data_IF_717542546807
#
_entry.id   IF_717542546807
#
_cell.length_a   1.000
_cell.length_b   1.000
_cell.length_c   1.000
_cell.angle_alpha   90.00
_cell.angle_beta   90.00
_cell.angle_gamma   90.00
#
_symmetry.space_group_name_H-M   'P 1'
#
loop_
_entity.id
_entity.type
_entity.pdbx_description
1 polymer ?
#
# COMPACT_ATOMS: atom_id res chain seq x y z
N UNK A 1 28.18 29.65 -2.59
CA UNK A 1 28.66 29.64 -0.97
C UNK A 1 28.09 28.41 -0.59
N UNK A 2 27.54 27.39 -0.39
CA UNK A 2 27.48 26.35 0.27
C UNK A 2 28.97 25.03 0.44
N UNK A 3 29.61 25.37 -0.61
CA UNK A 3 30.88 24.16 -0.67
C UNK A 3 31.92 24.21 0.31
N UNK A 4 31.35 25.88 1.20
CA UNK A 4 32.37 26.15 2.41
C UNK A 4 32.04 25.68 3.72
N UNK A 5 30.90 25.00 3.92
CA UNK A 5 30.34 24.61 5.31
C UNK A 5 30.96 23.10 5.43
N UNK A 6 31.38 22.11 4.09
CA UNK A 6 31.17 20.89 4.31
C UNK A 6 32.55 20.52 4.91
N UNK A 7 33.72 21.37 4.45
CA UNK A 7 34.62 21.36 5.05
C UNK A 7 35.58 21.33 6.68
N UNK A 8 34.23 22.34 7.56
CA UNK A 8 34.62 22.50 8.65
C UNK A 8 34.19 21.12 10.10
N UNK A 9 33.01 20.97 9.09
CA UNK A 9 32.48 19.26 9.88
C UNK A 9 33.71 18.01 9.95
N UNK A 10 34.43 18.20 9.08
CA UNK A 10 35.22 17.05 8.73
C UNK A 10 36.43 17.28 9.44
N UNK A 11 36.72 18.87 9.60
CA UNK A 11 38.19 19.39 10.91
C UNK A 11 37.87 18.87 12.86
N UNK A 12 36.39 19.03 13.01
CA UNK A 12 36.40 18.60 14.38
C UNK A 12 36.66 17.01 14.63
N UNK A 13 36.23 15.82 13.54
CA UNK A 13 36.51 15.08 13.49
C UNK A 13 37.95 14.78 13.23
N UNK A 14 38.80 15.33 12.54
CA UNK A 14 40.48 14.68 12.58
C UNK A 14 41.24 15.64 13.99
N UNK A 15 40.45 16.51 14.65
CA UNK A 15 41.12 16.77 15.66
C UNK A 15 40.83 16.23 17.25
N UNK A 16 39.65 15.38 17.21
CA UNK A 16 39.02 14.24 18.17
C UNK A 16 39.87 13.15 17.67
N UNK A 17 41.42 12.97 18.52
CA UNK A 17 41.71 11.62 19.13
C UNK A 17 40.83 11.25 20.23
N UNK A 18 39.66 11.56 20.18
CA UNK A 18 38.67 10.13 20.92
C UNK A 18 39.03 8.77 20.68
N UNK A 19 40.00 8.00 21.85
CA UNK A 19 40.28 6.71 20.97
C UNK A 19 39.14 5.76 21.35
N UNK A 20 37.76 6.38 21.60
CA UNK A 20 36.53 5.49 21.29
C UNK A 20 36.08 5.38 19.87
N UNK A 21 37.13 4.77 18.87
CA UNK A 21 36.65 3.55 18.20
C UNK A 21 35.79 2.40 19.39
N UNK A 22 34.27 2.81 19.85
CA UNK A 22 33.88 2.22 20.75
C UNK A 22 33.55 0.78 19.81
N UNK A 23 33.46 -0.56 21.01
CA UNK A 23 33.49 -1.61 20.22
C UNK A 23 32.17 -1.83 20.08
N UNK A 24 31.99 -1.89 18.74
CA UNK A 24 30.44 -2.91 18.02
C UNK A 24 29.87 -3.55 19.43
N UNK A 25 28.48 -2.82 19.26
CA UNK A 25 27.33 -3.63 21.01
C UNK A 25 27.80 -4.74 20.28
N UNK A 26 27.59 -5.55 21.58
CA UNK A 26 27.99 -6.95 21.90
C UNK A 26 26.99 -8.04 20.69
N UNK A 27 27.13 -8.18 19.68
CA UNK A 27 26.11 -8.86 18.58
C UNK A 27 25.55 -8.00 17.32
N UNK A 28 26.54 -6.87 17.02
CA UNK A 28 25.91 -6.14 15.99
C UNK A 28 26.40 -6.88 14.56
N UNK A 29 25.94 -6.23 13.78
CA UNK A 29 26.23 -7.06 12.27
C UNK A 29 26.73 -6.07 11.47
N UNK A 30 27.67 -6.76 10.48
CA UNK A 30 27.92 -5.41 9.08
C UNK A 30 26.76 -3.98 8.66
N UNK A 31 25.51 -5.15 9.15
CA UNK A 31 24.18 -4.13 8.46
C UNK A 31 24.17 -3.00 9.62
N UNK A 32 24.29 -3.30 10.48
CA UNK A 32 24.01 -2.46 11.79
C UNK A 32 24.50 -1.37 11.37
N UNK A 33 26.05 -1.12 10.92
CA UNK A 33 26.85 -0.36 10.71
C UNK A 33 26.86 0.49 9.43
N UNK A 34 26.48 -0.33 8.70
CA UNK A 34 26.08 0.30 7.47
C UNK A 34 24.86 1.56 7.74
N UNK A 35 23.56 0.57 8.09
CA UNK A 35 22.64 1.43 8.95
C UNK A 35 22.71 3.14 9.63
N UNK A 36 23.47 2.91 10.62
CA UNK A 36 23.94 4.43 11.64
C UNK A 36 24.67 4.51 10.29
N UNK A 37 25.83 4.54 9.53
CA UNK A 37 26.54 5.16 8.49
C UNK A 37 25.60 5.81 7.86
N UNK A 38 24.82 4.98 6.81
CA UNK A 38 23.59 5.89 6.25
C UNK A 38 22.98 6.88 6.94
N UNK A 39 22.38 6.34 8.00
CA UNK A 39 21.43 7.67 8.50
C UNK A 39 21.81 8.66 9.09
N UNK A 40 23.10 8.33 9.28
CA UNK A 40 24.18 9.43 10.12
C UNK A 40 24.73 10.88 8.52
N UNK A 41 24.53 9.72 7.62
CA UNK A 41 24.76 11.08 6.37
C UNK A 41 23.38 11.16 5.64
N UNK A 42 22.03 11.42 6.27
CA UNK A 42 20.89 11.61 6.05
C UNK A 42 20.71 10.95 5.42
N UNK A 43 20.80 9.66 4.48
CA UNK A 43 20.35 8.53 3.66
C UNK A 43 19.35 7.47 3.94
N UNK A 44 18.14 8.03 3.65
CA UNK A 44 17.02 6.95 3.78
C UNK A 44 16.73 5.61 3.27
N UNK A 45 16.84 4.60 4.32
CA UNK A 45 16.93 3.11 3.65
C UNK A 45 16.02 2.54 3.93
N UNK A 46 15.83 1.59 3.17
CA UNK A 46 14.53 0.12 3.83
C UNK A 46 14.84 -0.96 4.72
N UNK A 47 14.00 -1.14 5.46
CA UNK A 47 13.91 -2.23 6.95
C UNK A 47 13.69 -3.43 6.65
N UNK A 48 12.81 -3.47 5.51
CA UNK A 48 12.13 -4.76 5.36
C UNK A 48 12.91 -5.55 4.47
N UNK A 49 13.54 -5.78 3.57
CA UNK A 49 14.58 -6.43 2.61
C UNK A 49 15.04 -7.65 4.02
N UNK A 50 15.23 -7.77 5.09
CA UNK A 50 15.85 -8.81 5.83
C UNK A 50 15.85 -10.28 5.97
N UNK A 51 14.36 -10.10 5.15
CA UNK A 51 13.38 -11.64 5.21
C UNK A 51 14.92 -12.33 4.44
N UNK A 52 15.55 -12.32 3.33
CA UNK A 52 17.19 -12.25 2.99
C UNK A 52 18.10 -12.26 3.65
N UNK A 53 18.32 -11.37 4.91
CA UNK A 53 19.71 -11.28 4.53
C UNK A 53 20.98 -10.68 4.14
N UNK A 54 20.40 -10.46 3.00
CA UNK A 54 21.40 -10.32 1.93
C UNK A 54 22.23 -8.92 1.47
N UNK A 55 21.63 -7.99 1.99
CA UNK A 55 21.29 -6.72 1.59
C UNK A 55 20.68 -5.99 1.88
N UNK A 56 20.86 -4.01 1.84
CA UNK A 56 20.41 -3.19 2.28
C UNK A 56 19.79 -2.26 0.86
N UNK A 57 19.05 -2.27 0.93
CA UNK A 57 18.44 -0.79 -0.45
C UNK A 57 18.60 0.53 -0.01
N UNK A 58 18.71 0.93 -0.59
CA UNK A 58 18.57 2.89 -0.21
C UNK A 58 17.94 3.11 -1.29
N UNK A 59 16.24 3.30 -1.79
CA UNK A 59 15.69 3.63 -2.17
C UNK A 59 15.60 5.31 -3.04
N UNK A 60 16.12 4.91 -4.59
CA UNK A 60 15.76 6.43 -5.72
C UNK A 60 14.62 7.04 -5.38
N UNK A 61 14.37 8.03 -5.79
CA UNK A 61 13.15 8.36 -7.19
C UNK A 61 12.79 7.80 -8.53
N UNK A 62 12.20 7.45 -8.71
CA UNK A 62 11.72 6.77 -10.25
C UNK A 62 12.34 5.19 -9.87
N UNK A 63 11.68 4.33 -9.39
CA UNK A 63 11.79 3.01 -9.22
C UNK A 63 13.43 2.78 -8.72
N UNK A 64 14.43 3.52 -8.95
CA UNK A 64 16.01 2.94 -9.00
C UNK A 64 16.29 2.50 -7.39
N UNK A 65 17.35 1.29 -7.23
CA UNK A 65 17.22 1.33 -6.16
C UNK A 65 18.81 0.94 -6.08
N UNK A 66 19.36 1.69 -5.12
CA UNK A 66 21.16 0.94 -4.35
C UNK A 66 20.24 -0.29 -3.76
N UNK A 67 21.63 -1.13 -3.88
CA UNK A 67 21.70 -2.42 -3.15
C UNK A 67 23.07 -2.58 -2.92
N UNK A 68 22.89 -2.67 -1.29
CA UNK A 68 24.30 -2.59 -0.47
C UNK A 68 24.13 -4.13 0.15
N UNK A 69 25.69 -4.81 -0.01
CA UNK A 69 25.80 -6.12 -0.06
C UNK A 69 27.11 -6.75 0.10
N UNK A 70 27.14 -7.11 2.16
CA UNK A 70 28.97 -7.71 2.05
C UNK A 70 29.09 -8.72 1.50
N UNK A 71 30.34 -9.14 1.39
CA UNK A 71 31.00 -10.47 0.51
C UNK A 71 30.72 -11.32 1.35
N UNK A 72 29.08 -12.11 0.89
CA UNK A 72 28.73 -13.29 1.86
C UNK A 72 26.64 -12.41 2.66
N UNK A 73 26.79 -11.37 3.61
CA UNK A 73 26.05 -11.25 3.94
C UNK A 73 26.09 -10.06 4.82
N UNK A 74 24.75 -8.92 4.95
CA UNK A 74 24.81 -8.02 5.84
C UNK A 74 25.16 -8.68 7.46
N UNK A 75 23.80 -9.52 7.77
CA UNK A 75 23.98 -9.80 9.16
C UNK A 75 25.13 -11.21 9.19
N UNK A 76 26.51 -10.74 9.10
CA UNK A 76 27.32 -10.91 9.14
C UNK A 76 28.28 -10.55 10.77
N UNK A 77 29.17 -10.99 11.09
CA UNK A 77 29.63 -9.69 13.11
C UNK A 77 30.49 -9.19 12.00
N UNK A 78 30.48 -8.07 12.77
CA UNK A 78 31.58 -6.94 12.98
C UNK A 78 32.63 -7.73 12.41
N UNK A 79 33.42 -8.58 13.04
CA UNK A 79 34.89 -9.16 13.10
C UNK A 79 35.00 -9.97 11.52
N UNK A 80 33.71 -10.26 11.16
CA UNK A 80 33.92 -11.29 9.65
C UNK A 80 33.48 -10.37 8.63
N UNK A 81 33.90 -9.00 8.54
CA UNK A 81 33.65 -8.16 7.27
C UNK A 81 34.69 -8.82 6.53
N UNK A 82 34.36 -8.57 5.18
CA UNK A 82 34.76 -9.07 4.02
C UNK A 82 35.40 -8.14 2.80
N UNK A 83 34.53 -6.71 3.12
CA UNK A 83 34.28 -5.88 2.16
C UNK A 83 32.78 -5.74 1.74
N UNK A 84 32.48 -4.61 0.99
CA UNK A 84 31.37 -4.18 0.50
C UNK A 84 31.38 -4.29 -1.03
N UNK A 85 29.90 -4.54 -1.59
CA UNK A 85 29.69 -3.78 -3.02
C UNK A 85 27.98 -3.23 -2.69
N UNK A 86 28.10 -2.46 -3.99
CA UNK A 86 26.65 -1.54 -3.96
C UNK A 86 26.80 -1.82 -5.40
N UNK A 87 25.40 -1.68 -5.56
CA UNK A 87 25.05 -1.84 -6.86
C UNK A 87 23.83 -0.84 -7.36
N UNK A 88 23.57 -0.40 -8.17
CA UNK A 88 22.51 0.55 -9.05
C UNK A 88 21.62 -0.21 -10.08
N UNK A 89 20.24 -0.38 -9.12
CA UNK A 89 19.33 -1.22 -10.32
C UNK A 89 18.29 0.37 -10.35
N UNK A 90 18.65 0.51 -12.08
CA UNK A 90 17.72 1.57 -12.71
C UNK A 90 15.99 1.06 -12.75
N UNK A 91 15.66 -0.11 -12.52
CA UNK A 91 14.41 -0.25 -12.45
C UNK A 91 13.56 -0.93 -11.06
N UNK A 92 14.60 -0.80 -10.21
CA UNK A 92 14.36 -1.58 -8.86
C UNK A 92 14.39 -3.11 -9.08
N UNK A 93 14.22 -3.69 -9.77
CA UNK A 93 14.12 -4.55 -10.33
C UNK A 93 15.30 -6.01 -9.54
N UNK A 94 15.47 -7.09 -9.69
CA UNK A 94 15.68 -8.01 -8.72
C UNK A 94 17.01 -8.48 -10.35
N UNK A 95 16.59 -7.74 -11.92
CA UNK A 95 17.04 -8.15 -12.85
C UNK A 95 18.19 -8.44 -12.70
N UNK A 96 19.54 -8.98 -14.24
CA UNK A 96 20.59 -8.95 -13.82
C UNK A 96 21.33 -7.25 -14.18
N UNK A 97 20.22 -6.28 -14.92
CA UNK A 97 20.41 -4.80 -15.27
C UNK A 97 20.27 -4.24 -13.97
N UNK A 98 21.79 -4.14 -13.77
CA UNK A 98 22.28 -3.26 -13.07
C UNK A 98 23.87 -2.60 -13.09
N UNK A 99 24.40 -1.57 -12.59
CA UNK A 99 25.90 -1.17 -12.64
C UNK A 99 26.33 -1.52 -11.10
N UNK A 100 27.64 -1.78 -11.10
CA UNK A 100 28.16 -1.88 -9.98
C UNK A 100 28.84 -0.34 -9.78
N UNK A 101 28.14 0.27 -8.87
CA UNK A 101 29.28 1.63 -8.01
C UNK A 101 30.21 1.63 -6.96
N UNK A 102 30.15 0.97 -6.33
CA UNK A 102 31.37 0.13 -5.50
C UNK A 102 31.56 -0.99 -5.10
N UNK A 103 32.81 -1.57 -5.21
CA UNK A 103 32.77 -3.14 -4.54
C UNK A 103 33.99 -3.20 -4.26
N UNK A 104 34.95 -3.64 -2.91
CA UNK A 104 35.92 -3.55 -2.51
C UNK A 104 36.14 -5.29 -1.35
N UNK A 105 37.15 -5.58 -1.37
CA UNK A 105 37.68 -6.76 -0.60
C UNK A 105 38.19 -6.63 0.76
N UNK A 106 38.27 -5.26 1.38
CA UNK A 106 38.26 -4.93 2.22
C UNK A 106 37.94 -5.45 3.68
N UNK A 107 38.96 -5.87 4.86
CA UNK A 107 38.57 -6.33 5.72
C UNK A 107 38.43 -4.98 7.27
N UNK A 108 38.66 -3.67 6.67
CA UNK A 108 38.49 -2.47 7.43
C UNK A 108 37.10 -1.99 6.91
N UNK A 109 36.20 -2.80 8.08
CA UNK A 109 35.01 -2.14 7.80
C UNK A 109 34.54 -1.02 8.06
N UNK A 110 35.15 0.04 8.89
CA UNK A 110 35.04 1.35 8.69
C UNK A 110 35.44 2.18 7.88
N UNK A 111 36.27 2.38 7.12
CA UNK A 111 37.12 2.79 6.36
C UNK A 111 36.31 2.23 5.09
N UNK A 112 36.00 1.35 4.95
CA UNK A 112 34.87 0.40 3.88
C UNK A 112 33.42 0.99 3.48
N UNK A 113 33.10 0.82 4.75
CA UNK A 113 31.54 1.83 5.30
C UNK A 113 31.64 3.36 5.01
N UNK A 114 32.38 4.22 5.04
CA UNK A 114 32.45 5.26 4.61
C UNK A 114 32.89 5.46 3.58
N UNK A 115 33.87 4.59 2.31
CA UNK A 115 33.34 4.45 0.87
C UNK A 115 32.17 4.30 0.04
N UNK A 116 31.70 3.18 0.49
CA UNK A 116 30.60 2.82 0.11
C UNK A 116 29.30 3.64 0.28
N UNK A 117 29.17 4.78 1.62
CA UNK A 117 28.21 5.84 1.78
C UNK A 117 28.54 6.75 1.20
N UNK A 118 29.99 6.77 0.81
CA UNK A 118 30.25 8.14 -0.41
C UNK A 118 29.64 8.01 -2.24
N UNK A 119 30.00 6.24 -2.43
CA UNK A 119 29.51 5.95 -3.60
C UNK A 119 28.18 6.27 -3.81
N UNK A 120 27.33 6.07 -2.99
CA UNK A 120 25.59 6.34 -2.81
C UNK A 120 25.01 7.33 -2.94
N UNK A 121 26.11 8.25 -2.25
CA UNK A 121 25.36 10.07 -2.12
C UNK A 121 25.77 10.58 -3.49
N UNK A 122 27.27 10.27 -4.03
CA UNK A 122 27.35 10.46 -5.50
C UNK A 122 26.44 10.00 -6.52
N UNK A 123 26.14 8.61 -6.27
CA UNK A 123 24.84 7.99 -7.49
C UNK A 123 23.86 8.63 -7.19
N UNK A 124 23.46 9.05 -6.29
CA UNK A 124 22.32 10.09 -5.42
C UNK A 124 21.81 11.54 -6.51
N UNK A 125 23.50 11.62 -6.10
CA UNK A 125 23.75 13.42 -6.47
C UNK A 125 23.99 13.56 -8.24
N UNK A 126 23.95 12.25 -8.63
CA UNK A 126 23.91 12.09 -10.15
C UNK A 126 22.36 11.57 -11.31
N UNK A 127 21.65 10.78 -10.43
CA UNK A 127 20.89 10.51 -10.41
C UNK A 127 19.59 11.57 -10.27
N UNK A 128 19.46 12.34 -9.18
CA UNK A 128 18.36 13.70 -9.24
C UNK A 128 18.68 14.86 -10.24
N UNK A 129 20.06 14.98 -11.29
CA UNK A 129 20.33 15.43 -12.12
C UNK A 129 19.79 15.09 -14.01
N UNK A 130 19.70 13.83 -14.35
CA UNK A 130 18.75 13.51 -15.25
C UNK A 130 17.90 13.97 -15.39
N UNK A 131 17.29 14.89 -16.40
CA UNK A 131 15.85 15.51 -16.85
C UNK A 131 14.95 14.90 -16.90
N UNK A 132 15.46 13.40 -17.74
CA UNK A 132 14.01 12.45 -17.77
C UNK A 132 13.39 11.65 -17.50
N UNK A 133 13.87 11.86 -15.68
CA UNK A 133 13.38 10.55 -14.91
C UNK A 133 12.43 11.32 -14.40
N UNK A 134 12.08 12.62 -14.22
CA UNK A 134 10.92 13.53 -13.62
C UNK A 134 9.45 13.40 -14.76
N UNK A 135 9.70 13.27 -16.08
CA UNK A 135 8.72 12.48 -16.68
C UNK A 135 8.05 11.57 -16.40
N UNK A 136 8.63 10.27 -16.34
CA UNK A 136 8.15 8.96 -16.29
C UNK A 136 8.08 8.66 -14.65
N UNK A 137 8.50 8.82 -13.49
CA UNK A 137 7.96 9.11 -12.46
C UNK A 137 6.48 10.00 -11.79
N UNK A 138 6.51 11.09 -12.72
CA UNK A 138 5.36 11.30 -12.44
C UNK A 138 4.29 10.77 -13.21
N UNK A 139 4.33 10.03 -14.09
CA UNK A 139 3.21 9.10 -14.36
C UNK A 139 2.82 7.89 -14.08
N UNK A 140 4.27 7.13 -13.10
CA UNK A 140 4.42 6.03 -12.79
C UNK A 140 4.04 6.35 -11.11
N UNK A 141 4.30 7.27 -10.42
CA UNK A 141 3.48 8.14 -9.55
C UNK A 141 1.83 7.95 -9.26
N UNK A 142 1.89 8.99 -10.52
CA UNK A 142 0.49 9.00 -10.96
C UNK A 142 -0.21 7.97 -11.31
N UNK A 143 0.25 7.01 -11.70
CA UNK A 143 -0.38 5.74 -11.85
C UNK A 143 -0.10 4.68 -10.48
N UNK A 144 0.65 4.92 -9.50
CA UNK A 144 0.04 4.32 -8.21
C UNK A 144 -0.72 5.25 -7.31
N UNK A 145 -0.68 6.57 -7.28
CA UNK A 145 -1.60 7.16 -6.53
C UNK A 145 -3.53 7.25 -7.26
N UNK A 146 -3.22 6.55 -9.00
CA UNK A 146 -4.44 6.53 -9.21
C UNK A 146 -4.69 4.70 -8.78
N UNK A 147 -4.65 4.25 -8.99
CA UNK A 147 -4.36 3.22 -7.90
C UNK A 147 -5.24 2.62 -7.10
N UNK A 148 -3.77 3.61 -6.36
CA UNK A 148 -4.25 3.99 -4.56
C UNK A 148 -6.01 4.36 -4.19
N UNK A 149 -5.83 5.66 -5.16
CA UNK A 149 -7.61 6.42 -5.85
C UNK A 149 -8.55 5.33 -6.48
N UNK A 150 -8.33 4.80 -6.65
CA UNK A 150 -8.99 3.17 -7.63
C UNK A 150 -9.59 2.44 -6.53
N UNK A 151 -8.68 1.81 -5.34
CA UNK A 151 -9.30 1.07 -4.64
C UNK A 151 -9.30 1.46 -3.54
N UNK A 152 -9.43 2.83 -2.63
CA UNK A 152 -9.89 3.90 -2.27
C UNK A 152 -11.95 3.73 -2.57
N UNK A 153 -11.83 4.31 -3.92
CA UNK A 153 -13.20 4.26 -4.70
C UNK A 153 -13.45 3.25 -4.58
N UNK A 154 -13.25 1.87 -5.13
CA UNK A 154 -13.84 0.73 -4.85
C UNK A 154 -14.27 0.47 -3.30
N UNK A 155 -13.75 0.12 -2.40
CA UNK A 155 -14.01 0.35 -0.83
C UNK A 155 -15.34 1.54 -0.29
N UNK A 156 -15.17 2.80 -0.90
CA UNK A 156 -16.42 3.18 -0.32
C UNK A 156 -17.31 2.99 -1.06
N UNK A 157 -17.33 2.52 -2.50
CA UNK A 157 -18.78 2.05 -3.36
C UNK A 157 -18.90 1.11 -2.48
N UNK A 158 -18.45 -0.19 -1.90
CA UNK A 158 -18.89 -1.30 -1.14
C UNK A 158 -19.52 -0.79 0.04
N UNK A 159 -18.65 0.01 1.19
CA UNK A 159 -19.59 0.75 2.39
C UNK A 159 -20.48 1.29 2.22
N UNK A 160 -20.65 1.95 0.99
CA UNK A 160 -22.29 2.82 0.75
C UNK A 160 -22.98 1.91 0.56
N UNK A 161 -23.43 0.45 -0.22
CA UNK A 161 -24.27 -0.28 -0.20
C UNK A 161 -24.52 -1.53 0.66
N UNK A 162 -23.45 -1.57 1.74
CA UNK A 162 -23.43 -2.02 2.95
C UNK A 162 -24.67 -1.16 3.95
N UNK A 163 -23.95 0.20 4.05
CA UNK A 163 -24.89 1.33 4.61
C UNK A 163 -26.04 1.72 4.37
N UNK A 164 -26.48 1.55 2.57
CA UNK A 164 -27.51 1.07 2.19
C UNK A 164 -28.85 0.51 2.51
N UNK A 165 -28.33 -0.97 2.29
CA UNK A 165 -28.59 -1.94 3.16
C UNK A 165 -29.19 -2.32 4.67
N UNK A 166 -28.14 -1.64 5.79
CA UNK A 166 -28.86 -1.25 7.14
C UNK A 166 -29.40 -0.69 6.82
N UNK A 167 -29.37 0.64 6.40
CA UNK A 167 -31.03 1.98 6.39
C UNK A 167 -31.69 1.45 6.08
N UNK A 168 -32.07 0.30 4.82
CA UNK A 168 -33.37 -0.05 4.42
C UNK A 168 -33.93 -1.19 5.31
N UNK A 169 -32.96 -1.82 5.94
CA UNK A 169 -33.30 -2.34 7.15
C UNK A 169 -34.23 -1.87 7.84
N UNK A 170 -33.54 -0.47 8.12
CA UNK A 170 -34.28 0.29 9.53
C UNK A 170 -35.42 1.20 9.19
N UNK A 171 -35.26 1.35 7.51
CA UNK A 171 -36.89 1.98 6.98
C UNK A 171 -38.32 0.23 7.29
N UNK A 172 -37.60 -1.26 6.94
CA UNK A 172 -38.65 -1.70 6.84
C UNK A 172 -38.96 -2.81 8.03
N UNK A 173 -38.21 -2.67 9.06
CA UNK A 173 -38.14 -3.52 10.22
C UNK A 173 -39.72 -3.12 10.54
N UNK A 174 -39.71 -1.80 11.19
CA UNK A 174 -40.90 -1.44 11.44
C UNK A 174 -42.44 -1.55 10.73
N UNK A 175 -42.45 -1.92 9.56
CA UNK A 175 -44.12 -2.38 8.67
C UNK A 175 -43.88 -3.54 8.80
N UNK A 176 -42.46 -4.12 8.20
CA UNK A 176 -42.24 -5.59 7.94
C UNK A 176 -41.28 -6.59 8.89
N UNK A 177 -41.83 -6.56 10.38
CA UNK A 177 -40.69 -7.27 11.18
C UNK A 177 -39.84 -8.36 11.23
N UNK A 178 -40.21 -9.01 10.32
CA UNK A 178 -39.90 -10.10 9.81
C UNK A 178 -38.66 -9.71 8.58
N UNK A 179 -38.98 -9.09 8.02
CA UNK A 179 -37.43 -8.35 6.62
C UNK A 179 -36.57 -8.72 7.39
N UNK A 180 -35.85 -9.90 6.06
CA UNK A 180 -34.50 -10.32 6.24
C UNK A 180 -33.33 -10.25 4.97
N UNK A 181 -34.16 -10.03 3.87
CA UNK A 181 -33.43 -9.82 3.03
C UNK A 181 -34.15 -9.26 2.05
N UNK A 182 -34.04 -8.52 1.31
CA UNK A 182 -34.63 -7.90 -0.06
C UNK A 182 -34.45 -8.56 -1.20
N UNK A 183 -35.13 -8.73 -2.89
CA UNK A 183 -35.04 -9.01 -4.21
C UNK A 183 -35.24 -7.42 -4.97
N UNK A 184 -34.00 -6.92 -5.37
CA UNK A 184 -34.08 -5.90 -6.35
C UNK A 184 -33.34 -6.08 -7.35
N UNK A 185 -34.20 -5.27 -8.40
CA UNK A 185 -33.46 -5.26 -9.64
C UNK A 185 -32.73 -3.87 -10.17
N UNK A 186 -31.73 -4.11 -10.03
CA UNK A 186 -30.88 -3.31 -10.28
C UNK A 186 -30.48 -2.07 -11.56
N UNK A 187 -31.63 -2.98 -12.79
CA UNK A 187 -31.62 -1.95 -13.80
C UNK A 187 -33.21 -1.11 -13.85
N UNK A 188 -33.98 -1.92 -13.47
CA UNK A 188 -35.28 -1.55 -13.64
C UNK A 188 -35.74 -0.28 -12.48
N UNK A 189 -34.23 -0.06 -11.57
CA UNK A 189 -34.54 0.41 -9.87
C UNK A 189 -35.69 0.03 -9.13
N UNK A 190 -36.14 -0.76 -9.44
CA UNK A 190 -37.51 -1.58 -8.55
C UNK A 190 -36.89 -2.66 -7.90
N UNK A 191 -38.12 -2.47 -6.47
CA UNK A 191 -37.86 -3.43 -5.26
C UNK A 191 -38.90 -4.24 -5.79
N UNK A 192 -38.64 -5.83 -6.01
CA UNK A 192 -39.43 -6.97 -6.51
C UNK A 192 -40.17 -7.70 -5.15
N UNK A 193 -39.10 -8.22 -4.23
CA UNK A 193 -39.70 -8.46 -3.11
C UNK A 193 -38.96 -8.32 -1.82
N UNK A 194 -39.76 -8.55 -0.64
CA UNK A 194 -39.05 -8.56 0.74
C UNK A 194 -39.18 -9.80 1.42
N UNK A 195 -38.39 -10.66 1.74
CA UNK A 195 -38.30 -12.02 2.23
C UNK A 195 -37.72 -11.95 4.01
N UNK A 196 -38.20 -13.15 4.26
CA UNK A 196 -37.89 -13.25 5.98
C UNK A 196 -36.95 -14.28 6.15
N UNK A 197 -36.45 -14.67 7.27
CA UNK A 197 -35.19 -15.40 7.03
C UNK A 197 -35.64 -16.76 6.58
N UNK A 198 -36.42 -17.50 6.93
CA UNK A 198 -36.95 -18.92 5.93
C UNK A 198 -37.02 -18.69 4.50
N UNK A 199 -36.50 -17.46 4.14
CA UNK A 199 -36.82 -17.18 2.29
C UNK A 199 -38.37 -16.91 2.25
N UNK A 200 -39.36 -16.70 3.05
CA UNK A 200 -40.60 -16.68 2.63
C UNK A 200 -40.97 -14.89 2.48
N UNK A 201 -41.24 -14.67 1.61
CA UNK A 201 -42.01 -13.36 0.73
C UNK A 201 -43.18 -12.70 1.95
N UNK A 202 -42.31 -11.66 2.84
CA UNK A 202 -43.52 -10.80 3.62
C UNK A 202 -43.98 -9.76 2.50
N UNK A 203 -43.70 -9.45 1.87
CA UNK A 203 -44.37 -8.59 0.97
C UNK A 203 -43.49 -8.92 -0.57
N UNK A 204 -44.55 -8.58 -1.27
CA UNK A 204 -43.86 -8.69 -3.00
C UNK A 204 -44.81 -7.69 -4.34
N UNK A 205 -43.80 -7.47 -5.12
CA UNK A 205 -44.36 -6.31 -6.03
C UNK A 205 -45.69 -6.87 -6.47
N UNK A 206 -45.98 -7.98 -6.75
CA UNK A 206 -47.37 -8.66 -7.49
C UNK A 206 -48.56 -8.77 -6.07
N UNK A 207 -48.32 -8.43 -4.95
CA UNK A 207 -49.04 -8.94 -3.98
C UNK A 207 -48.92 -7.84 -2.85
N UNK A 208 -49.35 -6.44 -3.36
CA UNK A 208 -49.78 -5.17 -2.27
C UNK A 208 -49.77 -5.77 -1.18
N UNK A 209 -49.30 -6.09 -0.09
CA UNK A 209 -49.13 -6.70 1.20
C UNK A 209 -49.89 -5.32 2.19
N UNK A 210 -50.86 -5.42 2.68
CA UNK A 210 -51.52 -4.65 3.62
C UNK A 210 -50.64 -4.26 4.80
N UNK A 211 -50.10 -3.16 5.07
CA UNK A 211 -49.93 -2.75 5.64
C UNK A 211 -48.04 -1.85 6.20
N UNK A 212 -47.90 -1.71 4.28
CA UNK A 212 -46.66 -0.89 3.75
C UNK A 212 -47.27 0.43 3.83
N UNK A 213 -46.65 1.62 4.39
CA UNK A 213 -47.33 3.06 4.25
C UNK A 213 -46.93 3.42 2.58
N UNK A 214 -47.60 3.97 2.27
CA UNK A 214 -47.73 4.84 0.42
C UNK A 214 -45.91 5.72 0.99
N UNK A 215 -45.31 5.20 0.00
CA UNK A 215 -43.86 5.82 -0.05
C UNK A 215 -42.70 5.08 0.19
N UNK A 216 -43.06 4.06 1.34
CA UNK A 216 -41.60 3.32 2.22
C UNK A 216 -41.08 2.32 0.94
N UNK A 217 -41.83 2.20 0.12
CA UNK A 217 -41.05 1.26 -1.41
C UNK A 217 -40.20 2.21 -2.37
N UNK A 218 -40.99 3.39 -2.55
CA UNK A 218 -40.48 4.68 -2.91
C UNK A 218 -38.76 4.74 -2.48
N UNK A 219 -39.33 5.03 -1.34
CA UNK A 219 -37.99 5.96 -0.56
C UNK A 219 -37.02 4.59 -0.57
N UNK A 220 -37.22 3.31 -0.27
CA UNK A 220 -36.09 1.97 -0.49
C UNK A 220 -35.63 2.25 -1.80
N UNK A 221 -36.62 2.43 -2.68
CA UNK A 221 -35.76 2.59 -4.47
C UNK A 221 -34.78 3.72 -4.44
N UNK A 222 -34.82 4.72 -3.80
CA UNK A 222 -34.49 5.87 -3.84
C UNK A 222 -33.16 5.51 -3.71
N UNK A 223 -33.02 5.13 -2.26
CA UNK A 223 -32.14 4.90 -1.39
C UNK A 223 -30.76 3.77 -1.97
N UNK A 224 -31.62 2.58 -2.64
CA UNK A 224 -30.46 1.88 -2.87
C UNK A 224 -30.70 2.52 -4.50
N UNK A 225 -31.14 2.76 -5.16
CA UNK A 225 -31.12 3.46 -6.70
C UNK A 225 -29.95 4.71 -6.78
N UNK A 226 -29.61 5.68 -5.72
CA UNK A 226 -28.51 6.34 -5.23
C UNK A 226 -27.45 5.50 -5.15
N UNK A 227 -27.42 4.68 -4.18
CA UNK A 227 -26.12 3.72 -4.15
C UNK A 227 -25.57 3.42 -5.60
N UNK A 228 -26.40 2.52 -6.51
CA UNK A 228 -26.31 1.89 -7.11
C UNK A 228 -25.71 3.11 -8.43
N UNK A 229 -25.62 4.25 -8.36
CA UNK A 229 -25.82 5.21 -9.44
C UNK A 229 -24.08 5.76 -9.08
N UNK A 230 -23.56 5.57 -8.10
CA UNK A 230 -21.81 5.36 -7.71
C UNK A 230 -21.12 4.05 -8.85
N UNK A 231 -21.85 3.48 -9.35
CA UNK A 231 -21.25 2.84 -10.15
C UNK A 231 -20.72 1.41 -9.50
N UNK A 232 -21.53 0.71 -9.65
CA UNK A 232 -21.49 -1.17 -9.17
C UNK A 232 -21.13 -1.88 -9.91
N UNK A 233 -20.19 -2.54 -10.48
CA UNK A 233 -20.48 -4.04 -11.07
C UNK A 233 -20.58 -5.07 -10.42
N UNK A 234 -21.05 -6.05 -10.99
CA UNK A 234 -20.74 -7.68 -10.04
C UNK A 234 -20.06 -7.78 -9.21
N UNK A 235 -18.50 -7.39 -9.00
CA UNK A 235 -17.58 -7.75 -8.15
C UNK A 235 -18.12 -6.72 -6.58
N UNK A 236 -18.68 -5.71 -6.77
CA UNK A 236 -18.78 -4.53 -5.67
C UNK A 236 -20.36 -5.54 -5.22
N UNK A 237 -21.09 -5.69 -5.88
CA UNK A 237 -22.18 -6.54 -5.03
C UNK A 237 -22.04 -7.92 -4.03
N UNK A 238 -21.21 -8.40 -5.23
CA UNK A 238 -20.45 -9.58 -4.65
C UNK A 238 -19.69 -9.47 -3.29
N UNK A 239 -18.91 -8.49 -3.34
CA UNK A 239 -18.40 -7.84 -1.91
C UNK A 239 -19.01 -7.19 -1.06
N UNK A 240 -20.23 -6.79 -1.40
CA UNK A 240 -21.03 -6.18 -0.44
C UNK A 240 -22.19 -7.01 -0.02
N UNK A 241 -21.98 -8.36 0.04
CA UNK A 241 -22.82 -9.14 0.38
C UNK A 241 -23.84 -9.42 -0.50
N UNK A 242 -23.79 -8.72 -2.00
CA UNK A 242 -25.49 -9.20 -2.73
C UNK A 242 -25.10 -10.46 -3.54
N UNK A 243 -26.18 -10.97 -3.71
CA UNK A 243 -26.37 -12.39 -4.48
C UNK A 243 -27.01 -12.21 -5.71
N UNK A 244 -26.37 -12.31 -6.88
CA UNK A 244 -27.05 -12.79 -8.20
C UNK A 244 -28.44 -13.39 -7.73
N UNK A 245 -30.02 -13.41 -8.03
CA UNK A 245 -30.49 -14.29 -8.25
C UNK A 245 -31.13 -15.36 -8.98
N UNK A 246 -30.50 -15.17 -10.04
CA UNK A 246 -30.00 -16.15 -10.82
C UNK A 246 -31.61 -16.31 -11.87
N UNK A 247 -32.58 -15.47 -11.50
CA UNK A 247 -33.80 -15.97 -12.51
C UNK A 247 -33.55 -15.18 -13.81
N UNK A 248 -32.72 -13.60 -13.53
CA UNK A 248 -32.49 -12.88 -14.77
C UNK A 248 -31.47 -11.82 -14.41
N UNK A 249 -30.68 -11.59 -15.14
CA UNK A 249 -30.01 -11.02 -15.46
C UNK A 249 -30.04 -9.32 -14.35
N UNK A 250 -29.02 -9.37 -13.30
CA UNK A 250 -28.89 -7.55 -12.44
C UNK A 250 -30.17 -7.88 -11.51
N UNK A 251 -30.89 -8.90 -11.23
CA UNK A 251 -31.44 -9.04 -9.96
C UNK A 251 -30.83 -9.63 -8.57
N UNK A 252 -30.42 -8.65 -7.69
CA UNK A 252 -29.51 -9.16 -6.71
C UNK A 252 -30.70 -8.88 -5.04
N UNK A 253 -30.32 -10.56 -4.46
CA UNK A 253 -30.98 -10.39 -3.26
C UNK A 253 -30.05 -9.87 -2.21
N UNK A 254 -30.45 -9.11 -1.67
CA UNK A 254 -29.48 -8.09 -0.33
C UNK A 254 -29.64 -8.59 0.49
N UNK A 255 -29.09 -9.08 1.42
CA UNK A 255 -29.33 -9.68 3.16
C UNK A 255 -28.99 -7.86 3.60
N UNK A 256 -30.29 -7.77 4.63
CA UNK A 256 -30.34 -6.35 5.52
C UNK A 256 -30.22 -7.32 7.21
N UNK A 257 -28.51 -6.27 7.37
CA UNK A 257 -28.28 -6.65 8.58
C UNK A 257 -28.82 -6.52 9.75
N UNK A 258 -28.91 -7.11 10.81
CA UNK A 258 -29.54 -7.44 11.87
C UNK A 258 -29.15 -6.39 13.00
N UNK A 259 -29.68 -5.59 13.03
CA UNK A 259 -29.36 -4.63 14.35
C UNK A 259 -28.61 -4.94 15.41
#
# INVERSE_FOLDING_TARGET
>A
MKALLYRRGIADYEGSRSTDGGPARPGATNGDVLREALTAAGIAHRTDCETSGSWIAVDLDCDATIRVSGHGSVGTPVAAHRGWVARFHPDGTANSRHREIYSSDSADLAADTTAVVSAVTECMDHHSHQPDAGHRARIDGAACELDYAHSVAIEARQNLLVLAATYVGSLLRPHLPGAAAISFDATSRTLRAVRDNAGQAVWSARCHAVGVPAGLIEDVVEVLGDALGYGTGAVAFAKAGWTSSGEIDEVYDVLLPQK
#
